data_IF_860921066999
#
_entry.id   IF_860921066999
#
_cell.length_a   1.000
_cell.length_b   1.000
_cell.length_c   1.000
_cell.angle_alpha   90.00
_cell.angle_beta   90.00
_cell.angle_gamma   90.00
#
_symmetry.space_group_name_H-M   'P 1'
#
loop_
_entity.id
_entity.type
_entity.pdbx_description
1 polymer ?
#
# COMPACT_ATOMS: atom_id res chain seq x y z
N UNK A 1 3.80 -33.07 31.74
CA UNK A 1 4.29 -31.51 32.10
C UNK A 1 5.31 -31.46 31.28
N UNK A 2 4.99 -30.49 30.41
CA UNK A 2 5.89 -30.15 29.15
C UNK A 2 5.36 -28.77 28.06
N UNK A 3 5.44 -27.81 29.57
CA UNK A 3 4.75 -26.40 28.58
C UNK A 3 5.71 -25.72 27.44
N UNK A 4 5.72 -26.20 26.25
CA UNK A 4 6.76 -25.38 25.61
C UNK A 4 6.17 -24.13 24.91
N UNK A 5 6.27 -23.54 25.67
CA UNK A 5 6.82 -22.00 25.29
C UNK A 5 5.95 -21.54 23.59
N UNK A 6 4.72 -20.74 24.00
CA UNK A 6 3.62 -19.77 23.28
C UNK A 6 4.20 -18.43 23.39
N UNK A 7 4.90 -17.85 23.36
CA UNK A 7 5.02 -16.31 23.50
C UNK A 7 6.04 -15.77 22.45
N UNK A 8 5.89 -15.72 21.71
CA UNK A 8 6.64 -14.93 20.59
C UNK A 8 5.94 -14.71 19.09
N UNK A 9 5.83 -15.73 18.38
CA UNK A 9 4.88 -15.71 16.97
C UNK A 9 3.31 -15.31 17.45
N UNK A 10 3.18 -15.86 18.47
CA UNK A 10 1.43 -15.44 18.93
C UNK A 10 1.44 -13.95 19.28
N UNK A 11 2.98 -12.92 20.11
CA UNK A 11 2.78 -11.72 20.07
C UNK A 11 3.00 -11.15 18.73
N UNK A 12 3.92 -11.20 17.50
CA UNK A 12 4.27 -10.88 16.00
C UNK A 12 2.97 -10.94 15.08
N UNK A 13 2.26 -11.92 15.41
CA UNK A 13 0.98 -11.75 15.02
C UNK A 13 -0.56 -10.98 15.52
N UNK A 14 -0.19 -10.78 16.61
CA UNK A 14 -1.49 -10.14 17.67
C UNK A 14 -0.90 -8.79 17.03
N UNK A 15 0.25 -7.86 16.84
CA UNK A 15 0.83 -6.59 16.27
C UNK A 15 0.81 -6.58 15.24
N UNK A 16 0.15 -7.33 14.18
CA UNK A 16 -0.23 -7.53 12.76
C UNK A 16 -1.65 -7.05 12.80
N UNK A 17 -2.41 -8.22 13.63
CA UNK A 17 -3.76 -7.69 13.83
C UNK A 17 -4.62 -6.20 14.14
N UNK A 18 -3.73 -5.82 15.03
CA UNK A 18 -3.91 -4.72 15.55
C UNK A 18 -3.85 -3.55 14.78
N UNK A 19 -2.87 -3.50 13.66
CA UNK A 19 -2.38 -2.74 12.34
C UNK A 19 -4.03 -2.82 11.73
N UNK A 20 -4.59 -4.24 11.33
CA UNK A 20 -5.64 -4.52 10.56
C UNK A 20 -6.57 -3.89 11.09
N UNK A 21 -7.29 -3.82 12.52
CA UNK A 21 -8.46 -3.75 13.01
C UNK A 21 -8.72 -2.38 13.60
N UNK A 22 -7.19 -1.21 13.32
CA UNK A 22 -6.93 0.26 13.19
C UNK A 22 -7.74 0.62 11.69
N UNK A 23 -7.07 -0.22 10.85
CA UNK A 23 -7.39 0.06 9.10
C UNK A 23 -9.01 -0.86 9.09
N UNK A 24 -9.56 -1.34 9.76
CA UNK A 24 -11.44 -1.30 10.14
C UNK A 24 -12.28 -0.40 10.40
N UNK A 25 -11.36 0.86 11.46
CA UNK A 25 -12.39 1.94 11.47
C UNK A 25 -12.09 3.22 10.91
N UNK A 26 -10.76 3.04 10.20
CA UNK A 26 -10.63 4.22 9.02
C UNK A 26 -10.86 3.93 7.60
N UNK A 27 -10.62 5.13 6.62
CA UNK A 27 -11.22 4.62 5.32
C UNK A 27 -9.80 4.75 4.79
N UNK A 28 -9.26 3.63 4.11
CA UNK A 28 -8.48 3.15 3.55
C UNK A 28 -7.83 3.89 2.27
N UNK A 29 -7.02 4.21 1.80
CA UNK A 29 -6.80 4.71 0.02
C UNK A 29 -6.15 4.21 -0.15
N UNK A 30 -6.42 3.51 -1.67
CA UNK A 30 -5.37 3.42 -2.66
C UNK A 30 -4.41 4.57 -3.22
N UNK A 31 -3.10 4.32 -3.79
CA UNK A 31 -2.31 4.65 -4.66
C UNK A 31 -2.55 4.51 -5.80
N UNK A 32 -2.88 5.95 -6.50
CA UNK A 32 -3.55 6.00 -7.91
C UNK A 32 -2.24 5.02 -9.16
N UNK A 33 -1.19 5.43 -8.13
CA UNK A 33 0.23 5.39 -9.53
C UNK A 33 0.80 3.73 -9.00
N UNK A 34 1.08 3.16 -7.95
CA UNK A 34 1.61 2.45 -7.16
C UNK A 34 0.38 0.88 -6.84
N UNK A 35 -0.69 1.66 -6.66
CA UNK A 35 -1.53 0.39 -6.25
C UNK A 35 -1.39 -0.15 -4.92
N UNK A 36 -0.62 0.69 -3.79
CA UNK A 36 -0.16 0.41 -2.62
C UNK A 36 -1.56 1.46 -1.62
N UNK A 37 -1.65 0.64 -0.56
CA UNK A 37 -2.48 1.00 0.59
C UNK A 37 -1.94 2.32 1.15
N UNK A 38 -2.83 3.57 1.11
CA UNK A 38 -2.51 4.89 2.08
C UNK A 38 -3.32 4.67 2.96
N UNK A 39 -2.60 4.97 4.51
CA UNK A 39 -3.43 5.13 5.98
C UNK A 39 -3.62 6.42 5.63
N UNK A 40 -4.30 6.81 6.70
CA UNK A 40 -4.43 8.42 7.33
C UNK A 40 -3.27 8.96 7.50
N UNK A 41 -3.09 10.23 7.52
CA UNK A 41 -2.01 11.07 7.92
C UNK A 41 -0.46 10.67 6.80
N UNK A 42 -0.58 9.98 5.78
CA UNK A 42 0.23 9.71 4.62
C UNK A 42 -0.45 10.30 2.85
N UNK A 43 0.92 10.37 2.30
CA UNK A 43 0.63 10.36 1.02
C UNK A 43 0.44 11.93 0.69
N UNK A 44 -0.32 12.45 -0.56
CA UNK A 44 -0.37 13.50 -1.14
C UNK A 44 -1.45 13.56 -2.35
N UNK A 45 -2.13 14.25 -2.22
CA UNK A 45 -3.20 14.51 -3.38
C UNK A 45 -2.88 15.29 -4.61
N UNK A 46 -3.13 14.74 -5.68
CA UNK A 46 -2.73 15.89 -6.82
C UNK A 46 -4.14 15.97 -7.83
N UNK A 47 -4.44 17.29 -7.84
CA UNK A 47 -5.20 17.58 -8.80
C UNK A 47 -5.38 17.88 -10.31
N UNK A 48 -5.68 17.37 -11.09
CA UNK A 48 -5.57 17.53 -12.22
C UNK A 48 -6.36 18.55 -13.09
N UNK A 49 -6.23 19.20 -14.03
CA UNK A 49 -7.33 20.41 -14.81
C UNK A 49 -8.46 19.31 -14.67
N UNK A 50 -8.53 18.35 -14.98
CA UNK A 50 -9.89 17.70 -15.83
C UNK A 50 -10.62 17.50 -14.61
N UNK A 51 -10.35 17.84 -13.43
CA UNK A 51 -11.06 17.88 -12.14
C UNK A 51 -10.54 16.07 -11.64
N UNK A 52 -9.79 15.68 -12.37
CA UNK A 52 -9.14 13.96 -12.11
C UNK A 52 -8.41 14.26 -10.32
N UNK A 53 -8.36 13.74 -9.05
CA UNK A 53 -8.06 13.62 -8.15
C UNK A 53 -6.84 12.42 -7.85
N UNK A 54 -5.77 11.97 -7.70
CA UNK A 54 -4.66 11.28 -7.84
C UNK A 54 -4.31 11.23 -6.54
N UNK A 55 -4.14 9.96 -5.65
CA UNK A 55 -3.81 10.12 -4.54
C UNK A 55 -2.36 9.13 -4.79
N UNK A 56 -1.34 9.62 -3.92
CA UNK A 56 0.18 9.26 -4.07
C UNK A 56 0.56 8.70 -2.60
N UNK A 57 1.41 7.33 -2.52
CA UNK A 57 1.74 7.13 -1.33
C UNK A 57 3.25 8.06 -0.75
N UNK A 58 3.93 8.57 -1.67
CA UNK A 58 5.01 8.68 -1.38
C UNK A 58 5.36 9.64 -2.65
N UNK A 59 6.49 11.09 -2.58
CA UNK A 59 6.80 11.60 -3.78
C UNK A 59 7.82 10.60 -4.72
N UNK A 60 8.13 9.72 -4.67
CA UNK A 60 8.51 8.76 -5.68
C UNK A 60 7.05 8.61 -6.45
N UNK A 61 6.11 8.10 -6.40
CA UNK A 61 5.20 7.71 -6.80
C UNK A 61 4.49 8.74 -7.80
N UNK A 62 4.59 10.08 -6.84
CA UNK A 62 4.35 11.65 -7.84
C UNK A 62 5.01 12.25 -8.78
N UNK A 63 6.51 12.16 -8.59
CA UNK A 63 7.68 12.12 -9.41
C UNK A 63 7.45 11.39 -11.16
N UNK A 64 7.21 9.94 -10.47
CA UNK A 64 7.25 8.86 -11.65
C UNK A 64 5.30 9.50 -12.62
N UNK A 65 4.59 9.72 -11.82
CA UNK A 65 3.31 9.98 -12.42
C UNK A 65 3.45 11.31 -13.66
N UNK A 66 3.81 12.51 -12.33
CA UNK A 66 4.34 13.34 -13.41
C UNK A 66 5.12 13.13 -14.68
N UNK A 67 6.13 12.47 -14.91
CA UNK A 67 7.04 12.14 -15.74
C UNK A 67 6.47 11.01 -16.54
N UNK A 68 5.32 10.81 -16.53
CA UNK A 68 4.11 9.91 -17.18
C UNK A 68 5.14 8.36 -17.22
N UNK A 69 5.45 8.11 -15.74
CA UNK A 69 6.15 6.79 -16.36
C UNK A 69 5.22 5.43 -16.52
N UNK A 70 5.26 4.76 -17.24
CA UNK A 70 4.09 3.67 -17.06
C UNK A 70 4.14 2.71 -15.51
N UNK A 71 3.39 2.70 -14.94
CA UNK A 71 3.41 1.80 -13.69
C UNK A 71 3.58 0.32 -14.33
N UNK A 72 2.65 -0.80 -15.08
CA UNK A 72 2.84 -1.41 -15.81
C UNK A 72 4.90 -2.00 -16.15
N UNK A 73 5.36 -1.20 -16.03
CA UNK A 73 7.14 -1.74 -16.27
C UNK A 73 7.88 -1.10 -14.78
N UNK A 74 7.42 -0.70 -13.77
CA UNK A 74 7.62 -0.60 -12.73
C UNK A 74 7.79 -1.82 -11.79
N UNK A 75 8.92 -2.13 -11.62
CA UNK A 75 8.48 -3.55 -10.21
C UNK A 75 8.53 -3.47 -9.12
N UNK A 76 8.32 -2.07 -8.53
CA UNK A 76 7.98 -2.01 -7.17
C UNK A 76 6.13 -1.66 -7.63
N UNK A 77 5.54 -1.72 -8.45
CA UNK A 77 4.26 -1.64 -8.42
C UNK A 77 3.14 -2.89 -8.01
N UNK A 78 2.56 -2.30 -7.65
CA UNK A 78 1.29 -3.57 -7.90
C UNK A 78 0.65 -4.02 -9.30
N UNK A 79 0.96 -3.39 -10.24
CA UNK A 79 0.32 -3.50 -11.49
C UNK A 79 1.15 -4.27 -12.50
N UNK A 80 2.90 -3.99 -12.43
CA UNK A 80 3.77 -4.75 -12.41
C UNK A 80 3.67 -6.03 -11.84
N UNK A 81 3.66 -6.20 -10.47
CA UNK A 81 3.42 -7.57 -10.19
C UNK A 81 2.34 -8.23 -10.64
N UNK A 82 1.20 -7.76 -10.94
CA UNK A 82 0.07 -8.09 -11.38
C UNK A 82 -0.05 -8.78 -13.08
N UNK A 83 0.65 -7.84 -13.86
CA UNK A 83 0.88 -8.72 -15.29
C UNK A 83 2.07 -9.45 -15.16
N UNK A 84 3.22 -9.92 -14.59
CA UNK A 84 4.19 -10.69 -14.07
C UNK A 84 4.22 -11.83 -13.39
N UNK A 85 3.15 -12.20 -12.60
CA UNK A 85 2.43 -13.23 -12.45
C UNK A 85 3.09 -13.74 -11.06
N UNK A 86 2.98 -12.89 -10.25
CA UNK A 86 3.38 -12.94 -8.84
C UNK A 86 1.84 -13.72 -8.14
N UNK A 87 1.85 -15.21 -8.73
CA UNK A 87 0.96 -16.23 -7.84
C UNK A 87 -0.09 -16.91 -8.97
N UNK A 88 0.41 -17.50 -9.85
CA UNK A 88 -0.19 -18.68 -10.49
C UNK A 88 0.30 -20.13 -10.30
#
# INVERSE_FOLDING_TARGET
>A
MGAKNRTKLDADYSHNEDHRVAALTMKIKLCSFSGHEIYPGHGRHYTRNNGKVFQFLNGKCEFAFLSKRNPWQINCTAFYRRKHKDGQ
#
